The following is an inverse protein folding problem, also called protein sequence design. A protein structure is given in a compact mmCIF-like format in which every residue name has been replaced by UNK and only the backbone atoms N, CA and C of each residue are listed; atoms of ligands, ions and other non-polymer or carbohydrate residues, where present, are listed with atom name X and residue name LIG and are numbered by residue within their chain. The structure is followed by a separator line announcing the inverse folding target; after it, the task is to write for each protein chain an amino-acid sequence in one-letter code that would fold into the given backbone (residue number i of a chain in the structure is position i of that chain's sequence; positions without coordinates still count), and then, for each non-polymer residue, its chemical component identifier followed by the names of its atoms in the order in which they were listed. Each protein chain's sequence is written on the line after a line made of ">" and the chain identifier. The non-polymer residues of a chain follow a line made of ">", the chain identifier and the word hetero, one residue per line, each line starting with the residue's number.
data_IF_420482545615
#
_entry.id   IF_420482545615
#
_cell.length_a   1.000
_cell.length_b   1.000
_cell.length_c   1.000
_cell.angle_alpha   90.00
_cell.angle_beta   90.00
_cell.angle_gamma   90.00
#
_symmetry.space_group_name_H-M   'P 1'
#
loop_
_entity.id
_entity.type
_entity.pdbx_description
1 polymer ?
#
# COMPACT_ATOMS: atom_id res chain seq x y z
N UNK A 1 -26.58 -31.49 -33.09
CA UNK A 1 -25.83 -31.45 -32.39
C UNK A 1 -25.17 -30.22 -32.61
N UNK A 2 -26.41 -28.97 -32.96
CA UNK A 2 -26.15 -27.48 -32.73
C UNK A 2 -26.64 -27.07 -31.34
N UNK A 3 -27.75 -27.85 -31.00
CA UNK A 3 -28.02 -27.15 -29.62
C UNK A 3 -27.06 -27.07 -28.19
N UNK A 4 -26.39 -27.66 -28.33
CA UNK A 4 -25.63 -27.97 -27.09
C UNK A 4 -24.31 -26.53 -27.20
N UNK A 5 -23.57 -26.41 -28.54
CA UNK A 5 -22.84 -25.04 -28.60
C UNK A 5 -24.03 -23.73 -28.15
N UNK A 6 -25.41 -23.58 -28.18
CA UNK A 6 -26.12 -22.45 -28.14
C UNK A 6 -26.25 -22.14 -26.45
N UNK A 7 -26.62 -23.44 -25.93
CA UNK A 7 -26.02 -23.45 -24.37
C UNK A 7 -25.10 -23.17 -24.12
N UNK A 8 -23.78 -23.63 -24.33
CA UNK A 8 -22.75 -23.16 -23.96
C UNK A 8 -21.93 -21.97 -23.87
N UNK A 9 -22.39 -21.13 -25.34
CA UNK A 9 -22.61 -19.72 -25.72
C UNK A 9 -23.32 -19.08 -24.07
N UNK A 10 -24.42 -19.21 -24.08
CA UNK A 10 -25.33 -18.71 -23.14
C UNK A 10 -24.65 -18.48 -21.74
N UNK A 11 -24.39 -19.76 -21.24
CA UNK A 11 -23.32 -19.76 -19.83
C UNK A 11 -22.36 -19.30 -19.85
N UNK A 12 -21.51 -19.06 -20.94
CA UNK A 12 -19.99 -18.24 -21.27
C UNK A 12 -20.44 -16.90 -20.55
N UNK A 13 -21.87 -16.43 -21.67
CA UNK A 13 -22.16 -15.08 -21.47
C UNK A 13 -22.30 -14.58 -19.86
N UNK A 14 -23.02 -15.31 -19.29
CA UNK A 14 -23.28 -15.71 -17.76
C UNK A 14 -22.07 -15.68 -16.89
N UNK A 15 -21.34 -16.52 -17.25
CA UNK A 15 -20.04 -16.51 -16.29
C UNK A 15 -19.24 -15.08 -16.29
N UNK A 16 -19.32 -14.35 -17.75
CA UNK A 16 -18.49 -13.09 -17.70
C UNK A 16 -19.25 -11.71 -16.85
N UNK A 17 -20.12 -12.27 -16.97
CA UNK A 17 -21.32 -11.01 -16.57
C UNK A 17 -21.07 -11.25 -14.55
N UNK A 18 -21.03 -12.45 -14.02
CA UNK A 18 -20.78 -13.04 -13.06
C UNK A 18 -19.48 -13.03 -12.26
N UNK A 19 -18.48 -12.65 -13.19
CA UNK A 19 -16.89 -12.31 -12.77
C UNK A 19 -16.62 -10.69 -12.77
N UNK A 20 -17.44 -9.97 -13.74
CA UNK A 20 -17.47 -8.68 -13.95
C UNK A 20 -18.21 -8.28 -12.30
N UNK A 21 -18.80 -8.56 -12.17
CA UNK A 21 -19.45 -8.49 -10.44
C UNK A 21 -18.73 -9.01 -9.50
N UNK A 22 -18.01 -9.75 -9.47
CA UNK A 22 -17.04 -10.77 -8.56
C UNK A 22 -16.02 -10.12 -8.46
N UNK A 23 -15.44 -8.85 -9.85
CA UNK A 23 -14.20 -8.00 -9.91
C UNK A 23 -14.45 -7.22 -9.10
N UNK A 24 -15.56 -6.26 -9.68
CA UNK A 24 -16.16 -4.87 -8.74
C UNK A 24 -16.34 -4.85 -7.26
N UNK A 25 -16.55 -6.26 -6.77
CA UNK A 25 -16.30 -6.67 -5.98
C UNK A 25 -15.16 -7.12 -4.88
N UNK A 26 -14.78 -7.40 -5.26
CA UNK A 26 -13.05 -7.97 -4.86
C UNK A 26 -12.35 -6.95 -5.17
N UNK A 27 -12.28 -5.59 -6.21
CA UNK A 27 -11.75 -4.37 -6.37
C UNK A 27 -12.12 -4.01 -5.07
N UNK A 28 -13.28 -3.27 -4.94
CA UNK A 28 -14.08 -2.77 -3.41
C UNK A 28 -13.34 -3.72 -2.01
N UNK A 29 -13.28 -4.52 -2.05
CA UNK A 29 -13.06 -5.58 -0.69
C UNK A 29 -11.02 -5.44 -0.42
N UNK A 30 -10.53 -5.55 -1.58
CA UNK A 30 -8.99 -5.73 -1.71
C UNK A 30 -8.44 -4.01 -2.00
N UNK A 31 -9.08 -3.37 -1.88
CA UNK A 31 -8.72 -1.62 -1.64
C UNK A 31 -7.37 -1.94 -1.76
N UNK A 32 -6.24 -1.61 -2.24
CA UNK A 32 -5.00 -1.16 -1.49
C UNK A 32 -4.91 0.13 -1.37
N UNK A 33 -5.69 1.08 -1.31
CA UNK A 33 -5.82 2.02 -0.96
C UNK A 33 -5.77 1.98 0.85
N UNK A 34 -6.43 0.92 1.23
CA UNK A 34 -6.49 1.13 2.73
C UNK A 34 -5.46 0.72 3.73
N UNK A 35 -4.49 -0.33 3.37
CA UNK A 35 -3.12 -1.11 3.00
C UNK A 35 -2.28 -0.07 2.34
N UNK A 36 -2.12 1.04 1.65
CA UNK A 36 -1.21 2.37 2.21
C UNK A 36 -1.71 3.32 2.73
N UNK A 37 -3.12 3.50 3.19
CA UNK A 37 -3.40 4.37 4.08
C UNK A 37 -2.79 3.75 5.64
N UNK A 38 -2.97 2.58 6.01
CA UNK A 38 -2.45 1.47 7.13
C UNK A 38 -0.95 2.19 7.15
N UNK A 39 -0.05 1.62 6.29
CA UNK A 39 1.28 1.53 5.87
C UNK A 39 1.63 3.21 6.14
N UNK A 40 0.89 4.21 5.69
CA UNK A 40 1.54 5.83 5.35
C UNK A 40 0.97 6.48 7.11
N UNK A 41 -0.34 5.63 7.50
CA UNK A 41 -0.14 6.05 9.12
C UNK A 41 0.79 5.08 10.40
N UNK A 42 1.25 3.80 9.37
CA UNK A 42 2.10 3.90 10.62
C UNK A 42 3.20 4.47 10.40
N UNK A 43 3.80 4.24 9.03
CA UNK A 43 5.07 4.99 8.99
C UNK A 43 4.78 6.80 9.43
N UNK A 44 4.00 7.56 9.33
CA UNK A 44 3.99 9.03 10.35
C UNK A 44 4.05 8.64 11.64
N UNK A 45 3.32 7.93 12.09
CA UNK A 45 3.06 7.61 13.86
C UNK A 45 4.56 6.96 14.43
N UNK A 46 5.57 6.06 13.52
CA UNK A 46 6.41 5.86 13.88
C UNK A 46 7.41 7.03 13.33
N UNK A 47 7.66 7.44 12.58
CA UNK A 47 8.32 9.04 12.38
C UNK A 47 7.68 9.89 13.56
N UNK A 48 6.13 10.15 14.41
CA UNK A 48 6.15 10.66 15.10
C UNK A 48 6.54 10.24 16.85
N UNK A 49 6.78 9.08 16.83
CA UNK A 49 7.25 8.11 18.08
C UNK A 49 8.54 8.72 18.71
N UNK A 50 8.04 9.28 19.79
CA UNK A 50 9.03 10.08 20.75
C UNK A 50 10.68 8.77 20.69
N UNK A 51 10.66 7.95 20.51
CA UNK A 51 11.97 7.16 20.24
C UNK A 51 12.49 7.83 19.10
N UNK A 52 12.05 7.72 17.45
CA UNK A 52 12.51 8.30 16.35
C UNK A 52 12.82 9.99 16.59
N UNK A 53 12.14 10.54 17.34
CA UNK A 53 12.40 12.40 17.67
C UNK A 53 14.17 11.89 18.44
N UNK A 54 14.45 11.28 19.55
CA UNK A 54 15.13 11.39 20.41
C UNK A 54 16.48 10.75 19.67
N UNK A 55 15.79 9.65 18.56
CA UNK A 55 17.08 9.01 17.70
C UNK A 55 17.41 10.01 16.63
N UNK A 56 16.84 10.77 16.33
CA UNK A 56 16.72 11.51 14.99
C UNK A 56 17.89 12.80 15.39
N UNK A 57 17.49 13.76 17.08
CA UNK A 57 17.88 14.80 17.24
C UNK A 57 19.59 14.07 17.99
N UNK A 58 19.51 12.95 18.80
CA UNK A 58 20.91 12.56 18.85
C UNK A 58 22.07 12.49 17.50
N UNK A 59 21.76 11.52 16.43
CA UNK A 59 22.15 11.78 15.45
C UNK A 59 22.38 13.23 14.88
N UNK A 60 21.43 14.26 15.07
CA UNK A 60 21.74 15.46 14.50
C UNK A 60 22.72 16.23 15.19
N UNK A 61 23.09 15.88 16.37
CA UNK A 61 23.57 16.93 17.38
C UNK A 61 25.10 16.30 16.95
N UNK A 62 25.47 14.57 16.72
CA UNK A 62 26.27 14.19 16.46
C UNK A 62 26.93 14.78 15.11
N UNK A 63 26.92 14.83 14.47
CA UNK A 63 26.74 15.50 12.70
C UNK A 63 26.94 16.58 13.14
N UNK A 64 26.15 17.70 13.87
CA UNK A 64 26.27 19.16 13.75
C UNK A 64 27.88 19.14 14.61
N UNK A 65 28.30 18.25 15.63
CA UNK A 65 29.55 18.31 16.61
C UNK A 65 30.98 17.93 15.65
N UNK A 66 30.27 17.19 14.18
CA UNK A 66 31.74 16.27 13.36
C UNK A 66 31.70 17.51 12.03
N UNK A 67 30.43 18.20 11.65
CA UNK A 67 30.56 19.00 10.64
C UNK A 67 31.56 20.24 11.54
N UNK A 68 31.55 21.13 12.99
CA UNK A 68 31.83 21.98 13.28
C UNK A 68 33.58 21.38 13.43
N UNK A 69 33.87 20.49 14.08
CA UNK A 69 35.06 19.96 14.25
C UNK A 69 35.77 19.47 13.29
N UNK A 70 35.20 19.63 12.09
CA UNK A 70 35.69 19.67 10.62
C UNK A 70 35.90 21.19 10.14
N UNK A 71 35.29 21.98 10.01
CA UNK A 71 35.66 23.34 9.68
C UNK A 71 36.79 24.05 11.00
N UNK A 72 36.95 23.86 11.76
CA UNK A 72 37.82 24.19 12.82
C UNK A 72 38.91 23.88 12.61
N UNK A 73 39.22 22.57 12.19
CA UNK A 73 40.62 21.90 12.03
C UNK A 73 40.77 21.87 10.35
#
# INVERSE_FOLDING_TARGET
>A
MSGDTERIEQEIAQAREDLAKTLDTLAERTSPQRLAADAKEKAVATLNSPAVKYALAGVGAVVVVLVVRKIMK
#
